data_IF_056304468960
#
_entry.id   IF_056304468960
#
_cell.length_a   1.000
_cell.length_b   1.000
_cell.length_c   1.000
_cell.angle_alpha   90.00
_cell.angle_beta   90.00
_cell.angle_gamma   90.00
#
_symmetry.space_group_name_H-M   'P 1'
#
loop_
_entity.id
_entity.type
_entity.pdbx_description
1 polymer ?
#
# COMPACT_ATOMS: atom_id res chain seq x y z
N UNK A 1 13.37 -9.82 2.96
CA UNK A 1 14.28 -9.57 3.76
C UNK A 1 14.66 -7.95 3.65
N UNK A 2 15.97 -7.71 2.91
CA UNK A 2 16.81 -6.57 2.66
C UNK A 2 15.86 -5.54 1.62
N UNK A 3 14.58 -5.96 0.69
CA UNK A 3 13.81 -5.13 0.54
C UNK A 3 12.80 -4.32 1.32
N UNK A 4 12.49 -5.17 2.48
CA UNK A 4 11.77 -4.89 3.62
C UNK A 4 12.64 -3.87 4.69
N UNK A 5 13.80 -3.56 4.39
CA UNK A 5 14.69 -2.95 5.56
C UNK A 5 15.09 -3.69 6.18
N UNK A 6 15.01 -5.29 6.75
CA UNK A 6 15.61 -6.21 7.05
C UNK A 6 17.12 -6.65 6.58
N UNK A 7 18.04 -6.28 7.31
CA UNK A 7 19.65 -6.76 6.95
C UNK A 7 19.35 -8.38 7.22
N UNK A 8 19.47 -9.02 6.32
CA UNK A 8 19.55 -10.92 6.62
C UNK A 8 20.58 -11.11 7.35
N UNK A 9 21.80 -10.07 7.50
CA UNK A 9 23.33 -10.99 8.18
C UNK A 9 22.84 -10.43 9.71
N UNK A 10 21.93 -9.26 10.03
CA UNK A 10 21.51 -9.25 11.19
C UNK A 10 20.32 -9.87 12.02
N UNK A 11 19.96 -10.36 11.21
CA UNK A 11 18.58 -11.80 11.32
C UNK A 11 19.13 -12.55 12.16
N UNK A 12 18.73 -12.55 13.64
CA UNK A 12 19.38 -13.90 14.12
C UNK A 12 18.05 -15.00 14.41
N UNK A 13 16.87 -14.56 14.27
CA UNK A 13 15.41 -15.43 14.60
C UNK A 13 15.22 -16.28 13.35
N UNK A 14 14.49 -17.49 13.59
CA UNK A 14 13.61 -18.64 12.43
C UNK A 14 12.80 -17.78 11.31
N UNK A 15 12.44 -18.72 10.26
CA UNK A 15 11.68 -18.46 9.72
C UNK A 15 10.29 -17.93 10.11
N UNK A 16 9.75 -18.33 11.29
CA UNK A 16 8.55 -17.98 11.68
C UNK A 16 8.67 -16.17 12.06
N UNK A 17 9.86 -16.21 12.32
CA UNK A 17 10.22 -14.66 13.73
C UNK A 17 10.11 -13.56 12.07
N UNK A 18 10.64 -14.04 11.01
CA UNK A 18 10.86 -13.35 10.03
C UNK A 18 9.79 -12.31 9.58
N UNK A 19 8.87 -12.81 9.57
CA UNK A 19 7.50 -12.05 8.62
C UNK A 19 6.94 -10.47 10.11
N UNK A 20 7.22 -11.38 11.46
CA UNK A 20 7.13 -10.36 12.55
C UNK A 20 8.41 -9.20 12.67
N UNK A 21 9.72 -9.35 12.32
CA UNK A 21 10.45 -8.65 12.20
C UNK A 21 10.42 -7.62 11.12
N UNK A 22 9.97 -7.97 9.71
CA UNK A 22 9.67 -7.18 8.86
C UNK A 22 8.76 -5.97 8.93
N UNK A 23 7.55 -6.69 9.52
CA UNK A 23 6.32 -5.68 10.15
C UNK A 23 7.30 -4.82 11.06
N UNK A 24 7.76 -5.07 12.00
CA UNK A 24 8.60 -3.81 12.81
C UNK A 24 9.51 -3.09 12.29
N UNK A 25 10.21 -3.63 11.06
CA UNK A 25 11.14 -2.52 10.59
C UNK A 25 10.46 -1.53 9.47
N UNK A 26 9.40 -2.21 8.73
CA UNK A 26 8.46 -1.40 8.11
C UNK A 26 7.58 -0.47 8.72
N UNK A 27 7.20 -0.31 9.81
CA UNK A 27 6.91 0.27 10.88
C UNK A 27 7.75 1.52 11.23
N UNK A 28 8.84 1.12 11.33
CA UNK A 28 10.20 2.36 12.10
C UNK A 28 10.21 2.98 11.14
N UNK A 29 10.13 2.85 10.09
CA UNK A 29 10.87 3.22 8.60
C UNK A 29 9.33 3.69 7.86
N UNK A 30 8.07 4.03 8.26
CA UNK A 30 6.96 4.39 8.02
C UNK A 30 7.11 6.11 7.46
N UNK A 31 7.49 6.69 8.70
CA UNK A 31 7.41 8.46 9.12
C UNK A 31 8.51 8.23 7.70
N UNK A 32 9.75 7.72 7.78
CA UNK A 32 10.86 7.94 6.70
C UNK A 32 10.51 8.57 5.35
N UNK A 33 9.26 7.24 5.18
CA UNK A 33 8.86 7.28 3.89
C UNK A 33 7.72 7.82 3.19
N UNK A 34 6.76 8.44 4.59
CA UNK A 34 6.39 9.20 4.52
C UNK A 34 4.49 8.58 4.50
N UNK A 35 4.95 8.07 5.39
CA UNK A 35 3.67 6.46 5.18
C UNK A 35 2.94 6.49 6.77
N UNK A 36 1.29 6.31 6.63
CA UNK A 36 0.88 6.42 8.38
C UNK A 36 0.20 4.73 7.70
N UNK A 37 0.89 4.11 8.86
CA UNK A 37 0.19 2.61 9.13
C UNK A 37 0.15 2.74 10.20
N UNK A 38 -0.47 3.33 11.22
CA UNK A 38 -0.95 3.68 12.42
C UNK A 38 -2.34 2.42 13.11
N UNK A 39 -3.26 2.49 11.77
CA UNK A 39 -4.42 2.16 11.53
C UNK A 39 -4.39 0.86 10.86
N UNK A 40 -3.39 0.51 10.40
CA UNK A 40 -3.26 -1.12 9.60
C UNK A 40 -2.36 -1.78 10.94
N UNK A 41 -3.47 -3.43 10.76
CA UNK A 41 -2.59 -4.26 11.38
C UNK A 41 -1.62 -4.71 11.09
N UNK A 42 -1.24 -6.14 11.61
CA UNK A 42 0.01 -6.42 10.96
C UNK A 42 0.31 -7.12 10.07
N UNK A 43 -0.82 -8.29 9.57
CA UNK A 43 -1.49 -8.81 8.59
C UNK A 43 -1.71 -8.19 7.62
N UNK A 44 -2.35 -6.59 7.68
CA UNK A 44 -2.39 -6.00 6.40
C UNK A 44 -1.19 -5.04 6.09
N UNK A 45 -0.39 -5.07 6.58
CA UNK A 45 1.22 -4.56 6.65
C UNK A 45 1.75 -5.34 5.93
N UNK A 46 1.80 -7.09 6.29
CA UNK A 46 2.81 -7.84 4.70
C UNK A 46 1.75 -8.51 3.93
N UNK A 47 0.75 -8.75 4.14
CA UNK A 47 -0.06 -9.36 3.33
C UNK A 47 -0.74 -9.03 2.05
N UNK A 48 -1.02 -9.71 1.14
CA UNK A 48 -1.98 -9.37 -0.05
C UNK A 48 -3.33 -9.32 0.29
N UNK A 49 -4.18 -8.79 0.05
CA UNK A 49 -5.83 -9.42 0.51
C UNK A 49 -6.12 -9.21 -0.64
N UNK A 50 -6.96 -10.26 -1.22
CA UNK A 50 -7.37 -10.95 -1.91
C UNK A 50 -9.69 -10.39 -2.35
N UNK A 51 -9.77 -9.41 -2.94
CA UNK A 51 -11.28 -9.52 -2.88
C UNK A 51 -12.01 -9.93 -4.02
N UNK A 52 -12.88 -10.36 -4.26
CA UNK A 52 -13.79 -10.56 -5.37
C UNK A 52 -15.05 -9.94 -5.41
N UNK A 53 -15.16 -9.02 -5.95
CA UNK A 53 -16.56 -7.81 -6.14
C UNK A 53 -17.10 -8.83 -7.37
N UNK A 54 -18.53 -9.80 -7.37
CA UNK A 54 -19.11 -10.13 -7.98
C UNK A 54 -19.54 -9.11 -9.38
N UNK A 55 -19.55 -9.00 -10.60
CA UNK A 55 -19.69 -9.74 -11.49
C UNK A 55 -18.17 -10.38 -11.75
N UNK A 56 -17.16 -9.38 -11.89
CA UNK A 56 -15.91 -9.62 -12.76
C UNK A 56 -14.93 -8.52 -12.11
N UNK A 57 -14.65 -8.31 -10.86
CA UNK A 57 -13.71 -7.36 -10.41
C UNK A 57 -13.36 -8.03 -9.29
N UNK A 58 -11.89 -7.96 -9.27
CA UNK A 58 -11.52 -8.60 -8.40
C UNK A 58 -10.21 -7.35 -7.76
N UNK A 59 -9.76 -7.64 -6.51
CA UNK A 59 -8.72 -6.56 -5.82
C UNK A 59 -7.62 -7.41 -5.52
N UNK A 60 -6.39 -7.12 -5.48
CA UNK A 60 -4.95 -7.27 -4.90
C UNK A 60 -4.82 -6.18 -4.17
N UNK A 61 -4.67 -5.91 -2.85
CA UNK A 61 -4.93 -4.89 -1.39
C UNK A 61 -3.36 -5.52 -0.53
N UNK A 62 -2.60 -3.92 -1.12
CA UNK A 62 -1.68 -4.21 -0.12
C UNK A 62 -1.60 -3.02 0.52
N UNK A 63 -0.76 -3.04 1.81
CA UNK A 63 -0.65 -1.68 2.20
C UNK A 63 -0.31 -0.48 1.58
N UNK A 64 0.32 -0.01 0.81
CA UNK A 64 0.91 0.86 0.01
C UNK A 64 -0.07 1.13 -1.27
N UNK A 65 -0.56 0.27 -1.47
CA UNK A 65 -0.96 0.15 -3.12
C UNK A 65 -2.08 -1.21 -3.36
N UNK A 66 -2.78 -0.95 -4.54
CA UNK A 66 -3.64 -2.01 -4.97
C UNK A 66 -3.56 -1.91 -6.66
N UNK A 67 -3.97 -3.44 -6.84
CA UNK A 67 -4.60 -4.00 -8.11
C UNK A 67 -5.91 -3.91 -8.44
N UNK A 68 -6.31 -3.48 -9.09
CA UNK A 68 -7.59 -3.59 -9.75
C UNK A 68 -7.98 -4.73 -11.12
N UNK A 69 -8.39 -6.08 -11.12
CA UNK A 69 -8.36 -6.49 -12.36
C UNK A 69 -10.19 -7.07 -12.79
N UNK A 70 -10.07 -6.07 -14.16
CA UNK A 70 -11.64 -6.39 -14.46
C UNK A 70 -11.86 -7.51 -15.39
N UNK A 71 -12.25 -8.36 -15.77
CA UNK A 71 -12.37 -9.52 -16.82
C UNK A 71 -13.89 -9.32 -17.73
N UNK A 72 -13.93 -9.22 -18.88
CA UNK A 72 -15.20 -8.58 -20.09
C UNK A 72 -15.53 -9.67 -20.74
N UNK A 73 -16.36 -10.64 -20.99
CA UNK A 73 -16.95 -10.91 -22.01
C UNK A 73 -16.05 -10.43 -23.45
N UNK A 74 -16.08 -11.14 -24.58
CA UNK A 74 -15.69 -10.93 -25.60
C UNK A 74 -16.94 -10.44 -26.42
N UNK A 75 -17.23 -9.85 -27.41
CA UNK A 75 -18.48 -9.55 -28.33
C UNK A 75 -18.84 -10.51 -28.88
N UNK A 76 -18.22 -10.98 -29.69
CA UNK A 76 -17.75 -12.13 -30.38
C UNK A 76 -17.32 -13.36 -30.45
N UNK A 77 -16.54 -13.62 -29.51
CA UNK A 77 -15.97 -14.79 -29.58
C UNK A 77 -15.87 -15.43 -27.85
N UNK A 78 -16.72 -16.50 -27.83
CA UNK A 78 -16.84 -16.86 -26.37
C UNK A 78 -15.51 -17.75 -25.58
N UNK A 79 -14.20 -17.62 -26.42
CA UNK A 79 -13.35 -18.11 -26.02
C UNK A 79 -12.27 -17.17 -25.25
N UNK A 80 -12.52 -15.97 -25.92
CA UNK A 80 -11.74 -14.42 -25.69
C UNK A 80 -12.24 -13.88 -24.25
N UNK A 81 -11.53 -12.99 -23.71
CA UNK A 81 -11.78 -11.76 -22.88
C UNK A 81 -11.47 -10.30 -23.21
N UNK A 82 -11.85 -9.20 -22.60
CA UNK A 82 -10.79 -8.38 -22.31
C UNK A 82 -10.55 -8.46 -21.00
N UNK A 83 -9.33 -7.93 -20.45
CA UNK A 83 -8.82 -7.93 -19.26
C UNK A 83 -7.77 -6.36 -19.09
N UNK A 84 -8.62 -5.86 -18.19
CA UNK A 84 -8.31 -4.76 -18.28
C UNK A 84 -7.77 -4.44 -16.29
N UNK A 85 -5.99 -4.02 -16.76
CA UNK A 85 -5.64 -4.46 -14.77
C UNK A 85 -4.61 -2.84 -15.07
N UNK A 86 -5.29 -2.26 -13.63
CA UNK A 86 -5.13 -1.14 -13.21
C UNK A 86 -4.39 -0.87 -11.59
N UNK A 87 -3.08 -0.72 -11.83
CA UNK A 87 -2.20 -0.25 -10.28
C UNK A 87 -2.47 1.15 -9.66
N UNK A 88 -2.88 1.33 -8.16
CA UNK A 88 -3.29 2.32 -7.82
C UNK A 88 -2.03 2.03 -7.00
N UNK A 89 -1.29 2.96 -6.95
CA UNK A 89 -0.08 3.44 -5.72
C UNK A 89 -0.54 4.58 -5.10
N UNK A 90 -0.04 5.10 -3.23
CA UNK A 90 -0.63 5.95 -2.87
C UNK A 90 0.78 6.90 -3.74
N UNK A 91 0.10 8.00 -3.59
CA UNK A 91 1.63 8.89 -3.22
C UNK A 91 2.86 9.06 -3.09
N UNK A 92 3.41 9.19 -2.97
CA UNK A 92 4.72 9.50 -1.70
C UNK A 92 4.70 11.03 -1.92
N UNK A 93 3.93 10.99 -0.28
CA UNK A 93 4.03 12.76 0.00
C UNK A 93 5.13 12.70 0.62
N UNK A 94 6.12 13.52 -0.55
CA UNK A 94 7.03 14.32 0.14
C UNK A 94 7.02 15.41 1.53
N UNK A 95 7.07 14.77 2.60
CA UNK A 95 6.32 15.71 3.65
C UNK A 95 7.65 17.16 3.03
N UNK A 96 7.32 18.01 2.42
CA UNK A 96 7.62 19.22 2.36
C UNK A 96 7.28 19.60 3.36
N UNK A 97 7.85 20.28 4.64
CA UNK A 97 7.73 20.72 5.85
C UNK A 97 6.33 21.61 6.35
N UNK A 98 5.57 22.04 5.08
CA UNK A 98 4.55 22.61 4.75
C UNK A 98 2.94 21.79 5.40
N UNK A 99 2.79 20.37 4.94
CA UNK A 99 1.81 19.63 5.12
C UNK A 99 2.21 18.73 6.12
N UNK A 100 2.99 19.12 7.46
CA UNK A 100 3.07 19.06 9.17
C UNK A 100 2.30 20.21 9.88
N UNK A 101 2.29 21.44 9.21
CA UNK A 101 1.08 22.31 9.86
C UNK A 101 -0.30 21.58 10.33
N UNK A 102 -0.50 21.64 11.53
CA UNK A 102 -1.78 21.09 11.61
C UNK A 102 -2.64 22.65 10.89
N UNK A 103 -3.85 21.33 10.37
CA UNK A 103 -4.96 22.31 9.75
C UNK A 103 -5.35 23.42 9.56
N UNK A 104 -5.30 24.02 10.94
CA UNK A 104 -6.09 25.10 10.94
C UNK A 104 -5.32 26.63 10.50
N UNK A 105 -3.50 26.25 10.53
CA UNK A 105 -2.69 26.90 9.56
C UNK A 105 -2.59 26.67 8.34
N UNK A 106 -3.01 26.06 7.90
CA UNK A 106 -2.82 25.61 6.22
C UNK A 106 -4.39 26.56 5.61
N UNK A 107 -5.40 26.43 6.64
CA UNK A 107 -6.44 27.53 6.11
C UNK A 107 -6.19 28.67 6.67
N UNK A 108 -5.34 29.54 7.20
CA UNK A 108 -4.81 30.75 7.16
C UNK A 108 -4.11 31.39 6.20
N UNK A 109 -3.13 30.44 5.35
CA UNK A 109 -2.29 31.34 4.63
C UNK A 109 -2.89 31.08 3.30
N UNK A 110 -4.08 30.99 3.19
CA UNK A 110 -5.56 30.95 2.57
C UNK A 110 -6.03 31.81 1.94
N UNK A 111 -6.36 32.75 3.00
CA UNK A 111 -6.64 33.35 3.31
C UNK A 111 -6.07 35.13 2.86
N UNK A 112 -5.07 34.79 2.63
CA UNK A 112 -3.74 36.13 2.52
C UNK A 112 -2.99 35.86 0.97
N UNK A 113 -4.10 35.49 0.12
CA UNK A 113 -3.62 35.37 -1.40
C UNK A 113 -5.19 36.01 -2.02
#
# INVERSE_FOLDING_TARGET
MEQNGVDPKDFKGNAQEARRAIQLAQRERADEMGWDFSSLNDDQLSDDYHYCVFPNVTLNTHATNYMMFTQRPHTEDPNKCLYDLQMFSLPQIQITKELSKPQKQLNQALHHI
#
